data_IF_316783356664
#
_entry.id   IF_316783356664
#
_cell.length_a   1.000
_cell.length_b   1.000
_cell.length_c   1.000
_cell.angle_alpha   90.00
_cell.angle_beta   90.00
_cell.angle_gamma   90.00
#
_symmetry.space_group_name_H-M   'P 1'
#
loop_
_entity.id
_entity.type
_entity.pdbx_description
1 polymer ?
#
# COMPACT_ATOMS: atom_id res chain seq x y z
N UNK A 1 11.95 31.96 6.05
CA UNK A 1 12.60 31.94 4.92
C UNK A 1 12.30 30.43 4.04
N UNK A 2 12.72 30.94 2.85
CA UNK A 2 12.45 29.23 1.55
C UNK A 2 12.71 27.96 2.39
N UNK A 3 13.77 27.90 3.09
CA UNK A 3 14.18 26.78 3.72
C UNK A 3 13.27 26.38 4.82
N UNK A 4 13.08 27.51 5.57
CA UNK A 4 11.77 26.94 6.21
C UNK A 4 10.60 26.57 6.00
N UNK A 5 10.19 27.12 4.46
CA UNK A 5 8.80 26.77 3.86
C UNK A 5 9.07 25.21 3.19
N UNK A 6 10.17 24.96 2.60
CA UNK A 6 10.58 23.73 1.90
C UNK A 6 10.71 22.27 3.33
N UNK A 7 11.22 22.30 4.83
CA UNK A 7 11.40 21.49 5.88
C UNK A 7 9.60 21.41 6.00
N UNK A 8 9.10 22.71 6.29
CA UNK A 8 7.60 22.44 6.44
C UNK A 8 6.95 21.51 5.17
N UNK A 9 6.83 22.18 4.37
CA UNK A 9 6.03 21.17 3.38
C UNK A 9 6.91 19.82 3.34
N UNK A 10 7.87 19.24 3.29
CA UNK A 10 8.48 18.33 3.23
C UNK A 10 7.74 17.35 4.40
N UNK A 11 7.75 18.20 5.53
CA UNK A 11 7.53 17.16 6.76
C UNK A 11 5.79 16.90 7.00
N UNK A 12 4.81 17.84 6.16
CA UNK A 12 3.72 17.43 5.95
C UNK A 12 3.56 16.43 5.05
N UNK A 13 4.59 16.12 3.84
CA UNK A 13 4.44 15.40 3.02
C UNK A 13 4.92 14.03 3.46
N UNK A 14 5.46 14.17 4.66
CA UNK A 14 6.02 12.76 5.13
C UNK A 14 5.20 12.34 6.22
N UNK A 15 3.95 13.13 6.82
CA UNK A 15 3.24 12.67 7.55
C UNK A 15 1.91 12.28 6.66
N UNK A 16 1.64 12.92 5.41
CA UNK A 16 0.83 12.29 4.50
C UNK A 16 1.20 10.74 4.34
N UNK A 17 1.91 10.53 3.99
CA UNK A 17 2.54 8.88 3.49
C UNK A 17 2.54 8.27 4.96
N UNK A 18 2.83 9.24 5.49
CA UNK A 18 3.12 8.04 7.32
C UNK A 18 1.67 7.47 7.47
N UNK A 19 0.72 8.68 7.42
CA UNK A 19 -0.77 8.38 7.59
C UNK A 19 -1.81 7.01 6.87
N UNK A 20 -1.26 6.71 5.82
CA UNK A 20 -1.22 6.56 4.77
C UNK A 20 -1.29 4.29 5.36
N UNK A 21 -0.29 4.35 5.97
CA UNK A 21 0.11 3.18 6.86
C UNK A 21 -0.38 3.26 7.84
N UNK A 22 -0.53 3.85 8.57
CA UNK A 22 -1.18 3.96 10.40
C UNK A 22 -2.62 4.06 10.25
N UNK A 23 -3.03 4.01 8.85
CA UNK A 23 -4.64 3.98 8.85
C UNK A 23 -4.99 1.88 8.91
N UNK A 24 -6.23 2.53 10.26
CA UNK A 24 -6.52 0.96 9.96
C UNK A 24 -6.87 0.34 9.32
N UNK A 25 -7.75 0.88 7.77
CA UNK A 25 -8.19 0.55 6.56
C UNK A 25 -7.30 0.35 5.64
N UNK A 26 -6.99 -0.47 4.91
CA UNK A 26 -6.67 -0.49 3.59
C UNK A 26 -6.74 0.40 3.12
N UNK A 27 -5.90 1.08 1.98
CA UNK A 27 -5.70 2.50 1.65
C UNK A 27 -6.02 1.91 -0.11
N UNK A 28 -6.76 2.14 -0.79
CA UNK A 28 -6.23 1.33 -2.30
C UNK A 28 -6.04 2.79 -3.52
N UNK A 29 -4.54 2.61 -4.46
CA UNK A 29 -4.81 3.93 -5.05
C UNK A 29 -5.35 3.92 -6.42
N UNK A 30 -6.35 4.07 -6.97
CA UNK A 30 -6.90 4.23 -8.33
C UNK A 30 -6.18 4.89 -8.90
N UNK A 31 -5.44 4.87 -10.06
CA UNK A 31 -4.70 5.86 -10.70
C UNK A 31 -5.31 5.39 -12.40
N UNK A 32 -5.08 6.23 -13.01
CA UNK A 32 -6.25 6.75 -14.13
C UNK A 32 -5.25 7.01 -15.08
N UNK A 33 -4.17 7.53 -14.87
CA UNK A 33 -2.90 8.30 -15.70
C UNK A 33 -1.42 8.49 -14.85
N UNK A 34 -0.75 9.42 -15.30
CA UNK A 34 0.01 9.69 -14.96
C UNK A 34 0.79 9.91 -12.97
N UNK A 35 1.23 9.68 -12.92
CA UNK A 35 1.92 9.34 -11.46
C UNK A 35 3.25 9.53 -11.23
N UNK A 36 3.74 10.57 -11.04
CA UNK A 36 5.08 11.37 -11.04
C UNK A 36 5.49 11.82 -9.88
N UNK A 37 6.78 11.94 -9.74
CA UNK A 37 7.37 12.30 -8.31
C UNK A 37 6.75 12.26 -7.34
N UNK A 38 6.19 12.89 -6.47
CA UNK A 38 5.05 12.34 -4.86
C UNK A 38 3.92 11.94 -5.19
N UNK A 39 3.41 12.03 -6.59
CA UNK A 39 2.40 10.86 -6.82
C UNK A 39 3.03 9.62 -7.11
N UNK A 40 4.06 9.43 -7.77
CA UNK A 40 4.31 7.74 -8.03
C UNK A 40 5.01 7.22 -6.49
N UNK A 41 5.45 8.43 -5.15
CA UNK A 41 5.12 8.02 -3.97
C UNK A 41 4.13 7.85 -3.38
N UNK A 42 3.05 8.42 -3.65
CA UNK A 42 1.49 8.38 -2.89
C UNK A 42 1.46 6.86 -3.39
N UNK A 43 1.76 6.35 -4.43
CA UNK A 43 0.94 5.34 -5.17
C UNK A 43 1.56 4.14 -3.88
N UNK A 44 3.17 4.09 -4.31
CA UNK A 44 3.95 3.21 -3.98
C UNK A 44 3.66 2.85 -2.32
N UNK A 45 3.33 4.22 -1.61
CA UNK A 45 3.11 4.01 -0.01
C UNK A 45 1.46 3.97 0.12
N UNK A 46 0.58 3.26 -0.75
CA UNK A 46 -0.78 2.55 -0.80
C UNK A 46 -0.58 1.44 -0.67
N UNK A 47 -1.57 0.46 0.36
CA UNK A 47 -1.34 -0.53 0.43
C UNK A 47 -1.66 -1.70 -0.75
N UNK A 48 -2.36 -0.85 -1.54
CA UNK A 48 -2.65 -1.95 -2.84
C UNK A 48 -2.94 -0.36 -3.89
N UNK A 49 -2.97 -1.01 -5.38
CA UNK A 49 -2.61 -0.47 -6.26
C UNK A 49 -4.00 -1.12 -7.62
N UNK A 50 -4.65 0.27 -8.23
CA UNK A 50 -5.30 -0.69 -9.51
C UNK A 50 -4.94 0.35 -10.74
N UNK A 51 -4.46 0.11 -11.26
CA UNK A 51 -4.52 0.96 -12.31
C UNK A 51 -4.89 1.20 -13.66
N UNK A 52 -4.96 2.05 -14.35
CA UNK A 52 -5.50 2.30 -15.87
C UNK A 52 -4.42 1.83 -16.74
N UNK A 53 -4.94 0.78 -17.76
CA UNK A 53 -3.66 0.56 -18.88
C UNK A 53 -2.60 1.47 -19.74
N UNK A 54 -3.55 2.72 -19.18
CA UNK A 54 -2.56 4.37 -19.83
C UNK A 54 -1.87 4.93 -18.72
N UNK A 55 -2.09 4.26 -17.45
CA UNK A 55 -1.29 5.05 -16.29
C UNK A 55 0.39 4.65 -16.72
N UNK A 56 0.85 5.87 -16.29
CA UNK A 56 2.54 5.87 -16.76
C UNK A 56 3.22 6.51 -14.96
N UNK A 57 4.20 5.48 -14.81
CA UNK A 57 4.88 6.43 -13.17
C UNK A 57 6.20 6.62 -13.66
N UNK A 58 6.58 7.05 -12.66
CA UNK A 58 8.23 7.98 -12.82
C UNK A 58 8.68 9.09 -11.44
N UNK A 59 10.06 8.87 -11.55
CA UNK A 59 10.53 9.39 -10.32
C UNK A 59 11.51 10.50 -11.68
N UNK A 60 10.67 11.74 -11.76
CA UNK A 60 11.45 12.22 -13.46
C UNK A 60 12.40 13.61 -12.42
N UNK A 61 12.11 13.81 -11.75
CA UNK A 61 13.35 14.81 -10.78
C UNK A 61 14.38 15.23 -11.44
N UNK A 62 14.83 13.79 -11.65
CA UNK A 62 16.33 13.93 -11.88
C UNK A 62 16.69 14.66 -13.13
N UNK A 63 15.71 14.38 -14.46
CA UNK A 63 16.37 15.44 -15.06
C UNK A 63 16.19 16.74 -15.32
N UNK A 64 15.49 17.21 -14.32
CA UNK A 64 15.64 18.51 -13.28
C UNK A 64 16.51 18.67 -12.63
N UNK A 65 17.60 17.90 -12.58
CA UNK A 65 18.71 18.38 -11.46
C UNK A 65 18.15 17.60 -10.03
N UNK A 66 17.13 16.98 -9.74
CA UNK A 66 16.72 16.97 -8.17
C UNK A 66 16.48 15.41 -8.30
N UNK A 67 16.92 14.58 -7.33
CA UNK A 67 17.06 13.62 -6.77
C UNK A 67 15.76 13.18 -6.21
N UNK A 68 14.93 12.64 -6.60
CA UNK A 68 14.00 12.23 -5.65
C UNK A 68 13.43 11.53 -4.69
N UNK A 69 14.48 11.76 -3.69
CA UNK A 69 15.00 11.11 -2.23
C UNK A 69 13.76 10.84 -1.41
N UNK A 70 12.52 11.13 -1.29
CA UNK A 70 11.78 11.49 -0.49
C UNK A 70 10.65 10.09 -1.32
N UNK A 71 10.57 10.07 -2.68
CA UNK A 71 9.84 9.13 -3.49
C UNK A 71 10.77 7.61 -3.23
N UNK A 72 12.09 7.75 -2.70
CA UNK A 72 13.45 6.86 -3.33
C UNK A 72 12.58 5.98 -1.72
N UNK A 73 12.57 6.25 -0.50
CA UNK A 73 12.33 5.83 0.41
C UNK A 73 10.71 4.61 0.36
N UNK A 74 9.53 5.25 -0.57
CA UNK A 74 7.99 3.96 -0.61
C UNK A 74 8.93 3.46 -1.68
N UNK A 75 9.43 3.72 -2.71
CA UNK A 75 9.89 2.58 -4.35
C UNK A 75 10.69 1.86 -3.53
N UNK A 76 11.80 2.10 -2.89
CA UNK A 76 12.89 0.63 -2.28
C UNK A 76 12.26 -0.23 -1.61
N UNK A 77 11.02 0.29 -0.63
CA UNK A 77 10.26 -0.56 -0.04
C UNK A 77 8.94 -1.51 -0.55
N UNK A 78 8.84 -0.96 -2.21
CA UNK A 78 7.99 -2.03 -2.68
C UNK A 78 8.01 -2.83 -3.70
N UNK A 79 9.40 -2.31 -4.67
CA UNK A 79 9.82 -3.00 -5.68
C UNK A 79 11.28 -3.61 -5.53
N UNK A 80 11.84 -4.23 -6.09
CA UNK A 80 13.69 -4.82 -6.09
C UNK A 80 14.56 -3.45 -6.15
N UNK A 81 15.46 -3.43 -5.47
CA UNK A 81 16.17 -1.94 -5.30
C UNK A 81 16.66 -1.56 -6.83
N UNK A 82 16.67 -2.65 -7.43
CA UNK A 82 17.61 -2.33 -8.73
C UNK A 82 16.54 -1.47 -10.11
N UNK A 83 15.82 -1.71 -9.66
CA UNK A 83 14.07 -1.14 -10.30
C UNK A 83 14.06 -0.05 -9.92
N UNK A 84 14.10 0.18 -8.40
CA UNK A 84 13.91 1.51 -7.99
C UNK A 84 14.86 2.55 -8.31
N UNK A 85 15.86 1.70 -8.45
CA UNK A 85 17.18 2.52 -8.55
C UNK A 85 17.48 2.96 -10.03
N UNK A 86 17.06 2.53 -10.87
CA UNK A 86 16.61 2.30 -12.44
C UNK A 86 15.76 3.32 -12.45
N UNK A 87 14.25 3.70 -11.83
CA UNK A 87 13.44 4.60 -12.18
C UNK A 87 13.98 5.72 -11.71
N UNK A 88 14.66 6.20 -10.13
CA UNK A 88 15.36 6.63 -9.35
C UNK A 88 16.49 7.61 -10.33
N UNK A 89 17.26 7.22 -11.08
CA UNK A 89 18.22 7.46 -11.91
C UNK A 89 18.26 7.69 -13.12
N UNK A 90 17.17 7.23 -14.08
CA UNK A 90 17.22 7.52 -15.22
C UNK A 90 16.27 8.68 -15.65
N UNK A 91 14.76 8.32 -14.54
CA UNK A 91 13.56 9.54 -14.33
C UNK A 91 12.78 9.02 -15.85
N UNK A 92 12.86 7.71 -16.38
CA UNK A 92 12.08 7.45 -17.04
C UNK A 92 10.63 6.98 -16.72
N UNK A 93 9.83 7.12 -17.70
CA UNK A 93 8.21 6.67 -17.38
C UNK A 93 8.41 4.98 -17.62
N UNK A 94 7.68 4.91 -16.80
CA UNK A 94 7.50 3.37 -17.00
C UNK A 94 5.69 3.03 -16.77
N UNK A 95 5.11 2.01 -17.69
CA UNK A 95 4.18 1.72 -18.22
C UNK A 95 3.19 1.13 -16.97
N UNK A 96 1.64 0.84 -17.07
CA UNK A 96 1.14 -0.08 -16.35
C UNK A 96 1.52 -1.15 -15.71
N UNK A 97 1.16 -2.13 -17.26
CA UNK A 97 1.87 -3.32 -17.26
C UNK A 97 3.50 -3.77 -16.37
N UNK A 98 4.92 -2.93 -16.79
CA UNK A 98 5.90 -2.51 -16.63
C UNK A 98 5.77 -2.78 -14.90
N UNK A 99 5.55 -1.34 -14.24
CA UNK A 99 4.81 -1.53 -13.15
C UNK A 99 3.75 -2.61 -12.03
N UNK A 100 3.24 -3.00 -12.39
CA UNK A 100 2.24 -4.34 -12.37
C UNK A 100 3.79 -5.89 -12.32
N UNK A 101 4.31 -5.78 -13.54
CA UNK A 101 5.52 -6.90 -13.42
C UNK A 101 6.38 -6.41 -12.30
N UNK A 102 6.38 -5.45 -11.75
CA UNK A 102 7.73 -4.47 -10.97
C UNK A 102 7.20 -4.98 -9.51
N UNK A 103 5.80 -5.11 -8.85
CA UNK A 103 4.83 -5.08 -7.43
C UNK A 103 4.46 -4.18 -7.11
N UNK A 104 4.87 -2.51 -8.18
CA UNK A 104 3.97 -1.49 -7.42
C UNK A 104 2.69 -1.52 -7.93
N UNK A 105 1.82 -2.50 -8.84
CA UNK A 105 1.09 -2.24 -9.10
C UNK A 105 0.13 -3.07 -9.24
N UNK A 106 -1.38 -3.44 -8.28
CA UNK A 106 -1.90 -4.89 -8.10
C UNK A 106 -2.40 -5.23 -9.21
N UNK A 107 -2.89 -4.72 -9.94
CA UNK A 107 -4.12 -4.88 -11.18
C UNK A 107 -3.82 -3.92 -12.04
N UNK A 108 -3.95 -4.08 -13.87
CA UNK A 108 -4.03 -3.50 -14.34
C UNK A 108 -5.47 -3.67 -15.32
N UNK A 109 -6.25 -2.96 -15.74
CA UNK A 109 -7.69 -2.56 -16.12
C UNK A 109 -7.67 -1.39 -17.55
N UNK A 110 -8.68 -1.70 -18.54
CA UNK A 110 -8.94 -1.06 -19.06
C UNK A 110 -9.56 0.45 -18.43
N UNK A 111 -9.50 1.71 -19.07
CA UNK A 111 -10.12 2.64 -18.03
C UNK A 111 -11.44 2.49 -17.70
N UNK A 112 -12.18 1.95 -18.84
CA UNK A 112 -13.74 2.01 -18.44
C UNK A 112 -13.88 1.24 -17.27
N UNK A 113 -13.34 0.19 -16.95
CA UNK A 113 -13.50 -0.66 -15.64
C UNK A 113 -12.61 -0.15 -14.61
N UNK A 114 -11.91 0.69 -14.71
CA UNK A 114 -10.87 1.16 -13.44
C UNK A 114 -11.89 0.94 -11.97
N UNK A 115 -12.60 2.25 -12.45
CA UNK A 115 -13.54 2.51 -10.93
C UNK A 115 -14.54 1.35 -10.40
N UNK A 116 -14.77 0.18 -11.43
CA UNK A 116 -15.43 -0.83 -10.85
C UNK A 116 -14.76 -1.34 -10.50
N UNK A 117 -13.89 -2.43 -11.02
CA UNK A 117 -12.67 -2.65 -10.66
C UNK A 117 -11.85 -2.43 -8.90
N UNK A 118 -11.72 -1.08 -8.56
CA UNK A 118 -11.38 -0.70 -7.58
C UNK A 118 -12.08 -0.91 -7.04
N UNK A 119 -13.54 -0.39 -6.71
CA UNK A 119 -14.40 -0.61 -5.87
C UNK A 119 -14.96 -1.99 -5.62
N UNK A 120 -14.76 -3.01 -6.36
CA UNK A 120 -15.24 -4.34 -6.17
C UNK A 120 -13.69 -5.03 -4.99
N UNK A 121 -12.46 -4.43 -5.75
CA UNK A 121 -11.46 -4.64 -4.58
C UNK A 121 -11.70 -4.16 -3.35
N UNK A 122 -12.13 -3.05 -3.19
CA UNK A 122 -12.96 -2.47 -2.23
C UNK A 122 -14.27 -3.03 -1.18
N UNK A 123 -14.99 -3.23 -2.13
CA UNK A 123 -16.12 -4.35 -1.30
C UNK A 123 -15.86 -5.53 -0.91
N UNK A 124 -14.78 -6.19 -1.53
CA UNK A 124 -14.35 -7.71 -1.42
C UNK A 124 -13.19 -7.15 0.47
N UNK A 125 -12.68 -6.46 0.36
CA UNK A 125 -11.89 -6.18 1.32
C UNK A 125 -13.30 -5.92 3.00
N UNK A 126 -13.82 -4.70 2.52
CA UNK A 126 -15.13 -4.98 3.13
C UNK A 126 -15.98 -5.62 3.73
N UNK A 127 -15.95 -6.55 3.06
CA UNK A 127 -16.42 -8.04 3.22
C UNK A 127 -16.13 -9.07 4.68
N UNK A 128 -14.48 -8.67 5.03
CA UNK A 128 -13.89 -9.42 5.97
C UNK A 128 -13.91 -8.83 7.02
N UNK A 129 -13.41 -9.49 8.56
CA UNK A 129 -13.70 -9.15 9.91
C UNK A 129 -12.44 -7.54 9.47
N UNK A 130 -13.09 -6.86 9.95
CA UNK A 130 -12.49 -5.13 10.42
C UNK A 130 -11.38 -5.36 11.05
N UNK A 131 -11.53 -6.13 11.94
CA UNK A 131 -10.86 -6.31 13.18
C UNK A 131 -9.30 -7.22 12.66
N UNK A 132 -9.51 -8.11 12.12
CA UNK A 132 -8.58 -9.13 11.10
C UNK A 132 -7.86 -7.96 10.22
N UNK A 133 -8.89 -7.37 9.31
CA UNK A 133 -7.70 -6.45 8.62
C UNK A 133 -6.74 -5.48 8.89
N UNK A 134 -6.98 -4.89 10.20
CA UNK A 134 -6.64 -3.92 10.82
C UNK A 134 -5.62 -4.24 11.56
N UNK A 135 -5.70 -5.45 12.48
CA UNK A 135 -4.37 -6.27 12.74
C UNK A 135 -3.47 -6.81 11.59
N UNK A 136 -4.16 -6.69 10.54
CA UNK A 136 -3.14 -7.49 9.67
C UNK A 136 -2.17 -6.71 8.66
N UNK A 137 -2.83 -5.39 8.45
CA UNK A 137 -2.13 -4.58 8.02
C UNK A 137 -0.95 -4.08 9.07
N UNK A 138 -1.50 -3.86 10.31
CA UNK A 138 -0.44 -3.24 10.99
C UNK A 138 0.25 -3.90 11.48
N UNK A 139 0.24 -5.16 11.65
CA UNK A 139 1.24 -6.56 11.52
C UNK A 139 2.07 -6.68 10.80
N UNK A 140 1.61 -6.16 8.86
CA UNK A 140 2.90 -6.52 8.18
C UNK A 140 3.75 -5.32 7.90
N UNK A 141 3.51 -4.11 7.92
CA UNK A 141 4.27 -3.31 8.88
C UNK A 141 5.11 -3.42 9.61
N UNK A 142 4.35 -3.56 11.17
CA UNK A 142 5.66 -3.51 12.20
C UNK A 142 6.39 -4.73 12.23
N UNK A 143 6.47 -5.94 11.47
CA UNK A 143 7.59 -7.27 11.22
C UNK A 143 8.18 -6.98 10.26
N UNK A 144 7.71 -6.34 8.83
CA UNK A 144 8.82 -6.29 7.71
C UNK A 144 10.43 -5.41 7.92
N UNK A 145 10.10 -4.98 9.09
CA UNK A 145 11.58 -4.17 9.12
C UNK A 145 12.53 -5.33 10.59
N UNK A 146 12.02 -6.46 10.96
CA UNK A 146 12.71 -7.06 12.06
C UNK A 146 13.72 -7.74 11.83
N UNK A 147 14.15 -8.52 12.70
CA UNK A 147 14.85 -9.87 12.14
C UNK A 147 14.19 -10.64 12.15
N UNK A 148 14.38 -12.07 11.68
CA UNK A 148 13.07 -13.24 11.27
C UNK A 148 12.64 -13.62 12.60
N UNK A 149 13.47 -13.93 13.43
CA UNK A 149 13.25 -14.41 14.90
C UNK A 149 12.17 -13.43 15.99
N UNK A 150 12.63 -12.37 15.52
CA UNK A 150 11.66 -11.25 16.21
C UNK A 150 10.25 -10.89 15.51
N UNK A 151 10.13 -11.24 14.15
CA UNK A 151 9.52 -10.68 13.08
C UNK A 151 8.54 -12.34 13.47
N UNK A 152 8.61 -13.34 14.03
CA UNK A 152 8.03 -14.37 14.30
C UNK A 152 7.48 -14.77 15.97
N UNK A 153 8.47 -14.00 16.35
CA UNK A 153 7.71 -13.78 17.73
C UNK A 153 6.61 -12.53 18.00
N UNK A 154 6.89 -11.67 17.52
CA UNK A 154 5.82 -10.52 17.43
C UNK A 154 4.66 -11.52 16.60
N UNK A 155 4.43 -11.69 15.57
CA UNK A 155 3.63 -12.28 14.42
C UNK A 155 3.06 -13.29 15.11
N UNK A 156 3.39 -14.22 16.26
CA UNK A 156 2.31 -14.90 16.67
C UNK A 156 1.75 -14.78 17.86
N UNK A 157 2.26 -13.07 18.90
CA UNK A 157 1.53 -12.60 19.74
C UNK A 157 0.10 -12.34 19.07
N UNK A 158 0.28 -11.53 17.74
CA UNK A 158 -0.88 -10.54 16.99
C UNK A 158 -1.60 -11.80 16.80
N UNK A 159 -1.24 -13.22 16.15
CA UNK A 159 -1.94 -14.07 15.94
C UNK A 159 -3.16 -14.91 16.37
N UNK A 160 -2.59 -14.98 18.31
CA UNK A 160 -2.70 -15.26 19.26
C UNK A 160 -3.97 -14.77 19.74
N UNK A 161 -4.11 -13.27 19.53
CA UNK A 161 -4.91 -12.31 19.90
C UNK A 161 -6.14 -12.18 18.77
N UNK A 162 -5.92 -12.57 17.84
CA UNK A 162 -6.46 -12.58 16.93
C UNK A 162 -7.93 -14.03 16.92
N UNK A 163 -7.02 -15.11 16.81
CA UNK A 163 -7.68 -16.36 17.09
C UNK A 163 -8.14 -16.17 18.20
N UNK A 164 -8.16 -15.49 19.44
CA UNK A 164 -9.17 -15.70 20.52
C UNK A 164 -10.10 -13.99 20.30
N UNK A 165 -10.18 -13.41 19.45
CA UNK A 165 -11.18 -12.45 19.52
C UNK A 165 -12.55 -12.98 19.14
N UNK A 166 -13.54 -12.14 18.98
CA UNK A 166 -15.05 -12.36 18.63
C UNK A 166 -15.10 -12.79 16.92
N UNK A 167 -14.43 -12.07 16.26
CA UNK A 167 -14.60 -11.79 15.09
C UNK A 167 -13.67 -13.72 14.91
N UNK A 168 -12.01 -13.42 15.53
CA UNK A 168 -11.68 -14.79 15.31
C UNK A 168 -12.44 -16.08 15.52
N UNK A 169 -13.34 -15.88 17.00
CA UNK A 169 -14.00 -17.19 17.44
C UNK A 169 -14.96 -17.75 16.14
N UNK A 170 -15.80 -16.17 15.83
CA UNK A 170 -16.90 -16.52 14.73
C UNK A 170 -16.50 -16.88 13.37
N UNK A 171 -15.15 -16.52 12.98
CA UNK A 171 -14.85 -17.08 11.67
C UNK A 171 -14.60 -18.91 11.28
N UNK A 172 -13.83 -19.05 12.77
CA UNK A 172 -13.37 -20.61 13.22
C UNK A 172 -15.20 -21.06 13.10
N UNK A 173 -16.01 -20.35 14.11
CA UNK A 173 -17.19 -21.18 14.14
C UNK A 173 -18.03 -21.10 12.69
N UNK A 174 -17.82 -20.35 11.68
CA UNK A 174 -18.39 -20.40 10.71
C UNK A 174 -17.96 -21.20 9.79
N UNK A 175 -16.55 -21.57 9.71
CA UNK A 175 -15.75 -22.39 8.76
C UNK A 175 -16.74 -23.98 9.17
N UNK A 176 -16.75 -24.26 10.41
CA UNK A 176 -17.32 -25.80 10.88
C UNK A 176 -18.27 -25.84 10.51
N UNK A 177 -19.13 -24.87 10.97
CA UNK A 177 -20.61 -25.27 10.70
C UNK A 177 -20.74 -24.47 9.37
N UNK A 178 -19.83 -24.84 8.03
CA UNK A 178 -19.89 -24.25 6.32
C UNK A 178 -21.13 -23.06 5.76
N UNK A 179 -21.41 -22.22 7.09
CA UNK A 179 -21.58 -21.57 6.83
C UNK A 179 -21.00 -19.86 6.81
N UNK A 180 -21.49 -18.79 5.95
CA UNK A 180 -21.08 -17.50 5.73
C UNK A 180 -20.68 -16.88 7.27
N UNK A 181 -19.47 -16.28 7.72
CA UNK A 181 -19.29 -15.66 8.82
C UNK A 181 -20.26 -14.02 9.13
N UNK A 182 -20.65 -13.57 10.43
CA UNK A 182 -21.42 -12.54 10.65
C UNK A 182 -20.32 -12.00 11.72
N UNK A 183 -19.39 -10.78 11.11
CA UNK A 183 -18.26 -9.83 11.84
C UNK A 183 -19.51 -9.05 12.17
N UNK A 184 -18.18 -8.51 13.41
CA UNK A 184 -18.77 -7.80 14.58
C UNK A 184 -18.66 -6.72 13.84
N UNK A 185 -19.76 -5.34 13.82
CA UNK A 185 -20.25 -3.74 13.19
C UNK A 185 -19.19 -3.34 14.20
N UNK A 186 -17.95 -2.71 13.74
CA UNK A 186 -17.27 -1.57 14.75
C UNK A 186 -17.78 -0.69 14.51
N UNK A 187 -18.67 -0.01 15.08
CA UNK A 187 -19.21 1.53 15.54
C UNK A 187 -17.81 2.92 14.94
#
# INVERSE_FOLDING_TARGET
SEKNFLETLFAECTELMLSIQRQPQPVIAQVQGIATAAGCQLVASCDLVVASRKAQFATNGINNGLYCATPSVALSRTIQPKHALEMLLTGDFIDAERAMQLGLVNKVVDEEFLRDETLSLAENLASKSNYALQLGKRSFYSQIGLNLEQAYQTTSSELISNILSEDGQEGIRAFIEKRSPKWKKTS
#
